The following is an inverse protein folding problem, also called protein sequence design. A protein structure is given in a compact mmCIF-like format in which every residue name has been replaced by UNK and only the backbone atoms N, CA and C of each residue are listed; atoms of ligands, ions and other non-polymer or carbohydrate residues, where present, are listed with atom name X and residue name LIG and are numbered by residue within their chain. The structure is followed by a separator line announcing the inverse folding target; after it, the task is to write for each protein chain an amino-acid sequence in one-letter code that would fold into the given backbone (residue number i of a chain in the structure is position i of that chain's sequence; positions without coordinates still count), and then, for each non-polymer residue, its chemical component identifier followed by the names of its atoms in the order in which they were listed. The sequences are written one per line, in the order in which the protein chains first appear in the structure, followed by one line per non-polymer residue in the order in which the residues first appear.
data_IF_034554811179
#
_entry.id   IF_034554811179
#
_cell.length_a   1.000
_cell.length_b   1.000
_cell.length_c   1.000
_cell.angle_alpha   90.00
_cell.angle_beta   90.00
_cell.angle_gamma   90.00
#
_symmetry.space_group_name_H-M   'P 1'
#
loop_
_entity.id
_entity.type
_entity.pdbx_description
1 polymer ?
#
# COMPACT_ATOMS: atom_id res chain seq x y z
N UNK A 1 -3.68 -30.17 3.39
CA UNK A 1 -3.78 -29.72 2.29
C UNK A 1 -4.70 -31.07 1.70
N UNK A 2 -5.54 -31.12 0.95
CA UNK A 2 -6.20 -32.19 0.29
C UNK A 2 -5.26 -33.43 -0.58
N UNK A 3 -5.50 -34.60 -0.30
CA UNK A 3 -4.39 -35.56 -0.67
C UNK A 3 -4.88 -35.69 -2.34
N UNK A 4 -3.58 -35.95 -2.83
CA UNK A 4 -3.13 -35.92 -4.67
C UNK A 4 -4.68 -36.91 -4.93
N UNK A 5 -4.56 -37.68 -4.82
CA UNK A 5 -6.09 -38.69 -4.91
C UNK A 5 -7.07 -38.17 -4.43
N UNK A 6 -7.36 -37.05 -3.72
CA UNK A 6 -8.58 -36.21 -3.59
C UNK A 6 -8.59 -34.69 -4.81
N UNK A 7 -7.79 -34.68 -5.25
CA UNK A 7 -7.51 -33.77 -6.08
C UNK A 7 -7.89 -34.19 -7.68
N UNK A 8 -7.21 -35.41 -7.87
CA UNK A 8 -7.33 -35.86 -9.00
C UNK A 8 -8.67 -36.98 -9.16
N UNK A 9 -9.40 -37.27 -8.02
CA UNK A 9 -10.78 -37.45 -8.43
C UNK A 9 -11.59 -36.52 -8.74
N UNK A 10 -11.63 -34.99 -8.24
CA UNK A 10 -12.20 -34.33 -8.27
C UNK A 10 -11.97 -33.26 -9.93
N UNK A 11 -11.05 -33.76 -10.04
CA UNK A 11 -10.62 -33.57 -11.80
C UNK A 11 -11.17 -34.29 -12.71
N UNK A 12 -11.73 -35.26 -12.35
CA UNK A 12 -12.02 -36.78 -12.99
C UNK A 12 -13.07 -36.88 -13.42
N UNK A 13 -14.43 -35.61 -12.31
CA UNK A 13 -15.90 -35.87 -12.27
C UNK A 13 -16.24 -34.92 -13.44
N UNK A 14 -16.96 -34.98 -14.33
CA UNK A 14 -17.68 -34.81 -15.45
C UNK A 14 -18.73 -33.33 -14.81
N UNK A 15 -18.12 -32.92 -14.08
CA UNK A 15 -18.60 -31.63 -13.49
C UNK A 15 -17.61 -30.38 -13.67
N UNK A 16 -18.07 -29.36 -14.75
CA UNK A 16 -17.52 -28.19 -14.66
C UNK A 16 -16.73 -27.17 -13.18
N UNK A 17 -17.98 -27.52 -12.61
CA UNK A 17 -17.62 -26.55 -10.93
C UNK A 17 -16.54 -27.27 -10.13
N UNK A 18 -16.37 -28.61 -10.39
CA UNK A 18 -15.69 -29.52 -9.77
C UNK A 18 -13.95 -29.53 -10.05
N UNK A 19 -13.94 -29.47 -11.85
CA UNK A 19 -12.88 -29.01 -12.68
C UNK A 19 -12.33 -27.85 -12.14
N UNK A 20 -13.05 -26.52 -12.38
CA UNK A 20 -12.43 -25.17 -12.10
C UNK A 20 -11.86 -25.69 -9.78
N UNK A 21 -12.37 -26.41 -9.16
CA UNK A 21 -12.31 -26.41 -7.81
C UNK A 21 -11.00 -27.07 -8.13
N UNK A 22 -10.74 -28.11 -8.41
CA UNK A 22 -9.67 -28.75 -9.15
C UNK A 22 -8.32 -27.89 -9.52
N UNK A 23 -8.55 -26.87 -10.64
CA UNK A 23 -6.97 -26.04 -10.65
C UNK A 23 -7.15 -24.90 -10.23
N UNK A 24 -7.39 -24.22 -9.33
CA UNK A 24 -7.74 -23.89 -7.51
C UNK A 24 -6.72 -24.32 -6.89
N UNK A 25 -7.01 -25.69 -6.70
CA UNK A 25 -5.55 -26.56 -6.21
C UNK A 25 -4.10 -26.50 -6.31
N UNK A 26 -4.15 -26.89 -7.96
CA UNK A 26 -3.42 -27.63 -8.49
C UNK A 26 -2.04 -26.43 -8.84
N UNK A 27 -2.78 -24.75 -9.42
CA UNK A 27 -1.93 -23.60 -9.27
C UNK A 27 -1.22 -23.41 -8.20
N UNK A 28 -1.03 -24.34 -6.98
CA UNK A 28 -0.51 -23.71 -6.01
C UNK A 28 1.08 -24.26 -5.20
N UNK A 29 1.25 -25.05 -6.52
CA UNK A 29 2.91 -25.64 -6.53
C UNK A 29 3.45 -24.83 -7.34
N UNK A 30 2.79 -24.22 -8.32
CA UNK A 30 4.02 -23.62 -9.23
C UNK A 30 4.49 -21.93 -9.72
N UNK A 31 4.83 -21.43 -8.21
CA UNK A 31 4.41 -19.63 -8.43
C UNK A 31 6.09 -19.38 -7.41
N UNK A 32 6.97 -20.28 -7.40
CA UNK A 32 8.19 -20.00 -6.72
C UNK A 32 9.14 -19.47 -7.69
N UNK A 33 9.10 -18.77 -8.74
CA UNK A 33 10.42 -18.05 -9.45
C UNK A 33 10.67 -16.88 -8.50
N UNK A 34 11.61 -16.69 -7.69
CA UNK A 34 12.12 -15.59 -6.95
C UNK A 34 13.40 -15.98 -6.69
N UNK A 35 14.25 -15.63 -7.88
CA UNK A 35 15.93 -16.10 -7.07
C UNK A 35 16.37 -16.10 -5.87
N UNK A 36 16.58 -17.07 -5.41
CA UNK A 36 17.17 -17.04 -4.08
C UNK A 36 17.68 -18.48 -3.78
N UNK A 37 18.97 -18.66 -4.07
CA UNK A 37 19.67 -20.37 -4.10
C UNK A 37 20.32 -20.59 -2.43
N UNK A 38 19.47 -20.98 -1.78
CA UNK A 38 19.73 -21.66 -0.48
C UNK A 38 18.77 -22.40 0.21
N UNK A 39 18.00 -23.60 -0.23
CA UNK A 39 17.55 -24.61 0.45
C UNK A 39 17.39 -25.66 -0.65
N UNK A 40 17.78 -27.06 -0.80
CA UNK A 40 17.55 -28.03 -1.82
C UNK A 40 17.26 -28.86 -0.58
N UNK A 41 16.85 -29.10 0.07
CA UNK A 41 16.96 -30.08 1.13
C UNK A 41 15.74 -29.99 1.88
N UNK A 42 14.94 -29.45 2.07
CA UNK A 42 13.66 -29.74 2.39
C UNK A 42 12.45 -29.38 1.33
N UNK A 43 12.21 -30.08 0.85
CA UNK A 43 10.53 -30.13 -0.18
C UNK A 43 9.47 -29.91 1.10
N UNK A 44 9.28 -28.80 1.42
CA UNK A 44 8.60 -28.23 2.73
C UNK A 44 7.40 -27.66 1.67
N UNK A 45 6.00 -28.76 2.03
CA UNK A 45 5.07 -28.12 1.74
C UNK A 45 4.49 -26.77 2.43
N UNK A 46 4.36 -26.02 1.17
CA UNK A 46 3.92 -24.65 1.58
C UNK A 46 3.15 -24.51 2.79
N UNK A 47 3.29 -23.68 4.04
CA UNK A 47 1.98 -23.70 5.14
C UNK A 47 1.26 -22.64 4.51
N UNK A 48 0.01 -22.43 5.31
CA UNK A 48 -1.21 -21.34 5.06
C UNK A 48 -0.32 -20.44 5.41
N UNK A 49 0.69 -20.12 6.17
CA UNK A 49 1.17 -19.27 6.55
C UNK A 49 2.06 -18.22 5.55
N UNK A 50 2.86 -19.07 5.18
CA UNK A 50 3.85 -18.82 3.84
C UNK A 50 3.42 -18.29 3.02
N UNK A 51 1.99 -19.05 2.61
CA UNK A 51 0.89 -18.50 1.47
C UNK A 51 0.35 -16.88 1.54
N UNK A 52 -0.22 -16.83 3.14
CA UNK A 52 -0.56 -15.54 3.16
C UNK A 52 0.60 -14.60 3.21
N UNK A 53 2.14 -14.82 3.91
CA UNK A 53 3.04 -14.03 3.68
C UNK A 53 3.19 -13.54 2.35
N UNK A 54 3.35 -14.49 1.25
CA UNK A 54 3.54 -14.05 -0.16
C UNK A 54 2.58 -13.18 -0.66
N UNK A 55 1.29 -13.85 -0.40
CA UNK A 55 0.11 -12.72 -0.83
C UNK A 55 0.06 -11.45 -0.23
N UNK A 56 0.72 -11.91 1.54
CA UNK A 56 0.31 -10.02 1.83
C UNK A 56 1.53 -9.12 1.29
N UNK A 57 2.64 -9.73 0.71
CA UNK A 57 3.86 -9.22 0.72
C UNK A 57 3.64 -8.46 -0.81
N UNK A 58 2.98 -9.35 -1.94
CA UNK A 58 2.66 -8.65 -2.77
C UNK A 58 1.47 -7.65 -3.08
N UNK A 59 0.71 -7.84 -2.06
CA UNK A 59 -0.65 -6.57 -1.63
C UNK A 59 0.26 -5.33 -1.05
N UNK A 60 1.33 -5.35 -0.32
CA UNK A 60 1.67 -4.30 -0.05
C UNK A 60 2.54 -3.87 -1.25
N UNK A 61 3.70 -4.49 -1.96
CA UNK A 61 4.42 -3.94 -3.46
C UNK A 61 3.09 -3.06 -3.78
N UNK A 62 1.86 -3.79 -4.58
CA UNK A 62 1.21 -2.94 -4.70
C UNK A 62 0.36 -1.42 -4.38
N UNK A 63 0.00 -1.54 -3.23
CA UNK A 63 -0.04 -0.58 -2.00
C UNK A 63 1.05 0.61 -2.21
N UNK A 64 2.01 0.36 -2.03
CA UNK A 64 3.31 0.95 -2.14
C UNK A 64 3.82 1.83 -3.45
N UNK A 65 3.21 1.24 -4.73
CA UNK A 65 3.08 1.65 -6.08
C UNK A 65 1.88 2.83 -6.15
N UNK A 66 1.23 3.09 -4.90
CA UNK A 66 0.30 4.21 -5.46
C UNK A 66 0.57 5.46 -4.42
N UNK A 67 -0.74 6.48 -4.10
CA UNK A 67 -0.68 7.23 -3.32
C UNK A 67 -1.81 7.03 -2.49
N UNK A 68 -1.27 6.83 -1.01
CA UNK A 68 -2.55 6.16 -0.39
C UNK A 68 -3.23 6.56 0.25
N UNK A 69 -4.45 6.98 0.76
CA UNK A 69 -5.45 7.59 1.35
C UNK A 69 -5.58 6.62 2.98
N UNK A 70 -5.00 7.08 4.07
CA UNK A 70 -5.33 6.31 5.21
C UNK A 70 -6.43 6.95 5.79
N UNK A 71 -7.42 5.79 5.71
CA UNK A 71 -8.50 5.80 6.91
C UNK A 71 -8.39 5.32 7.99
N UNK A 72 -8.74 5.85 9.46
CA UNK A 72 -8.62 5.04 10.46
C UNK A 72 -9.70 4.75 11.26
N UNK A 73 -10.40 3.72 11.65
CA UNK A 73 -12.01 3.30 12.30
C UNK A 73 -11.41 3.10 13.21
N UNK A 74 -11.99 4.25 14.48
CA UNK A 74 -12.42 4.30 15.77
C UNK A 74 -13.80 3.04 16.46
N UNK A 75 -12.99 2.44 17.22
CA UNK A 75 -14.68 1.53 17.68
C UNK A 75 -15.02 2.85 19.03
N UNK A 76 -16.05 3.55 19.51
CA UNK A 76 -16.53 4.33 20.20
C UNK A 76 -16.49 3.08 21.74
N UNK A 77 -15.58 3.27 22.88
CA UNK A 77 -15.61 2.78 23.84
C UNK A 77 -14.91 3.77 24.99
N UNK A 78 -15.29 3.57 26.17
CA UNK A 78 -14.42 4.32 27.60
C UNK A 78 -13.24 4.50 27.45
N UNK A 79 -12.46 3.62 26.79
CA UNK A 79 -11.18 3.35 26.57
C UNK A 79 -10.18 4.21 25.51
N UNK A 80 -10.99 4.90 24.33
CA UNK A 80 -10.51 5.49 23.16
C UNK A 80 -9.33 6.27 23.24
N UNK A 81 -9.48 7.03 24.62
CA UNK A 81 -8.03 7.38 24.56
C UNK A 81 -6.57 6.85 24.24
N UNK A 82 -7.07 5.87 25.30
CA UNK A 82 -5.68 4.81 25.32
C UNK A 82 -5.56 4.23 24.03
N UNK A 83 -6.48 3.64 23.20
CA UNK A 83 -6.66 3.14 21.96
C UNK A 83 -6.07 4.37 20.93
N UNK A 84 -6.20 5.38 21.39
CA UNK A 84 -5.87 6.30 19.91
C UNK A 84 -3.91 6.51 19.99
N UNK A 85 -3.90 6.00 21.54
CA UNK A 85 -2.54 5.97 21.92
C UNK A 85 -1.51 4.86 21.26
N UNK A 86 -2.13 3.89 21.88
CA UNK A 86 -1.62 2.50 21.18
C UNK A 86 -1.47 2.09 19.82
N UNK A 87 -2.47 2.58 19.37
CA UNK A 87 -2.92 3.11 17.94
C UNK A 87 -2.05 3.57 16.91
N UNK A 88 -1.05 5.01 17.71
CA UNK A 88 0.02 5.89 17.43
C UNK A 88 -0.84 7.21 16.68
N UNK A 89 -2.13 7.37 16.38
CA UNK A 89 -3.09 8.05 16.34
C UNK A 89 -2.47 9.56 16.47
N UNK A 90 -1.93 9.74 17.92
CA UNK A 90 -1.89 11.10 18.50
C UNK A 90 0.02 11.64 17.94
N UNK A 91 0.67 10.63 17.66
CA UNK A 91 2.04 10.71 16.91
C UNK A 91 1.98 11.03 15.61
N UNK A 92 0.92 10.24 14.71
CA UNK A 92 0.86 10.45 13.23
C UNK A 92 0.36 12.03 13.06
N UNK A 93 -0.48 12.36 14.09
CA UNK A 93 -0.99 13.95 13.66
C UNK A 93 0.29 15.09 13.80
N UNK A 94 0.83 14.23 15.11
CA UNK A 94 1.68 15.28 15.54
C UNK A 94 3.34 15.38 14.37
N UNK A 95 3.30 14.28 13.96
CA UNK A 95 4.41 14.20 12.55
C UNK A 95 3.51 15.43 11.19
N UNK A 96 2.22 14.67 10.78
CA UNK A 96 1.82 15.03 10.11
C UNK A 96 1.95 16.92 9.95
N UNK A 97 1.83 17.81 11.12
CA UNK A 97 1.38 18.81 11.75
C UNK A 97 2.81 19.33 11.24
N UNK A 98 4.15 18.93 11.64
CA UNK A 98 4.89 19.15 11.67
C UNK A 98 6.16 19.49 10.30
N UNK A 99 5.19 17.93 9.54
CA UNK A 99 5.90 17.79 8.33
C UNK A 99 5.54 18.15 6.62
N UNK A 100 5.04 19.62 6.87
CA UNK A 100 4.31 20.05 5.33
C UNK A 100 3.85 18.62 4.66
N UNK A 101 2.92 17.80 4.82
CA UNK A 101 2.86 16.59 3.80
C UNK A 101 2.10 17.26 2.45
N UNK A 102 1.91 18.50 2.18
CA UNK A 102 1.89 18.97 0.78
C UNK A 102 3.04 19.13 0.26
N UNK A 103 4.07 18.40 -0.92
CA UNK A 103 4.78 19.11 -1.46
C UNK A 103 4.53 19.08 -3.01
N UNK A 104 4.90 20.22 -3.38
CA UNK A 104 4.99 20.66 -4.84
C UNK A 104 6.66 21.45 -5.67
N UNK A 105 6.43 21.05 -6.61
CA UNK A 105 8.19 21.79 -7.03
C UNK A 105 7.72 23.17 -7.38
N UNK A 106 8.37 24.00 -7.59
CA UNK A 106 8.32 25.45 -7.32
C UNK A 106 7.33 25.58 -9.04
N UNK A 107 8.13 24.89 -10.40
CA UNK A 107 7.08 25.33 -11.25
C UNK A 107 5.79 25.25 -11.53
N UNK A 108 5.30 24.26 -11.12
CA UNK A 108 3.90 23.80 -10.90
C UNK A 108 3.57 24.98 -9.77
N UNK A 109 4.37 25.03 -8.80
CA UNK A 109 3.59 25.83 -7.52
C UNK A 109 3.26 27.42 -8.07
N UNK A 110 4.34 27.97 -8.86
CA UNK A 110 4.25 29.23 -9.53
C UNK A 110 2.98 29.46 -10.35
N UNK A 111 3.41 27.81 -11.39
CA UNK A 111 1.88 28.24 -12.22
C UNK A 111 0.74 28.26 -12.00
N UNK A 112 0.65 27.61 -10.50
CA UNK A 112 -0.71 27.86 -9.76
C UNK A 112 -1.09 28.74 -8.90
N UNK A 113 -0.12 29.23 -8.60
CA UNK A 113 -0.35 30.40 -7.70
C UNK A 113 0.40 31.95 -7.78
N UNK A 114 0.64 32.02 -8.89
CA UNK A 114 1.00 33.23 -9.34
C UNK A 114 0.59 34.33 -10.13
N UNK A 115 -0.63 34.04 -10.32
CA UNK A 115 -2.15 35.27 -9.91
C UNK A 115 -2.17 35.60 -8.86
N UNK A 116 -2.17 35.05 -7.74
CA UNK A 116 -2.32 35.26 -6.12
C UNK A 116 -1.48 36.51 -5.88
N UNK A 117 -0.19 36.73 -7.09
CA UNK A 117 0.72 38.31 -6.85
C UNK A 117 0.12 39.31 -7.65
N UNK A 118 -0.98 39.00 -7.99
CA UNK A 118 -1.69 40.31 -8.56
C UNK A 118 -1.22 41.63 -8.29
N UNK A 119 -0.41 42.81 -8.59
CA UNK A 119 -0.13 43.78 -8.23
C UNK A 119 1.39 44.21 -7.86
N UNK A 120 2.18 43.04 -7.90
CA UNK A 120 3.43 43.49 -7.29
C UNK A 120 4.55 42.74 -9.04
N UNK A 121 5.49 43.37 -8.89
CA UNK A 121 6.26 43.04 -9.84
C UNK A 121 6.63 41.03 -9.85
N UNK A 122 6.27 40.87 -10.79
CA UNK A 122 6.71 38.85 -10.63
C UNK A 122 7.94 38.94 -10.78
N UNK A 123 8.32 37.87 -10.12
CA UNK A 123 9.57 37.46 -10.01
C UNK A 123 10.32 36.44 -11.19
N UNK A 124 10.85 36.78 -12.27
CA UNK A 124 11.09 36.29 -13.21
C UNK A 124 11.68 34.63 -12.52
N UNK A 125 11.70 34.35 -11.56
CA UNK A 125 12.64 33.20 -10.99
C UNK A 125 11.70 32.47 -10.69
N UNK A 126 11.26 31.05 -10.45
CA UNK A 126 10.14 30.07 -9.84
C UNK A 126 10.35 30.49 -8.14
N UNK A 127 11.54 30.52 -7.63
CA UNK A 127 11.78 30.37 -6.36
C UNK A 127 11.54 31.88 -6.33
N UNK A 128 11.74 32.79 -6.01
CA UNK A 128 11.09 33.81 -5.80
C UNK A 128 10.13 33.93 -5.80
N UNK A 129 9.18 33.76 -6.92
CA UNK A 129 7.75 33.75 -6.92
C UNK A 129 6.68 32.72 -6.25
N UNK A 130 7.67 31.64 -5.65
CA UNK A 130 7.17 30.82 -5.01
C UNK A 130 7.00 31.35 -3.07
N UNK A 131 8.50 32.17 -2.90
CA UNK A 131 8.66 32.43 -1.68
C UNK A 131 7.35 33.31 -1.41
N UNK A 132 7.40 34.44 -2.71
CA UNK A 132 6.91 35.85 -2.70
C UNK A 132 5.00 35.43 -1.91
N UNK A 133 4.53 34.36 -2.62
CA UNK A 133 3.32 33.96 -2.85
C UNK A 133 2.80 33.04 -1.31
N UNK A 134 4.33 32.62 -0.60
CA UNK A 134 4.38 31.71 0.60
C UNK A 134 4.42 33.14 1.83
N UNK A 135 5.23 34.31 1.40
CA UNK A 135 5.09 35.02 2.33
C UNK A 135 3.73 36.05 2.34
N UNK A 136 3.14 36.47 1.49
CA UNK A 136 2.17 36.70 1.33
C UNK A 136 0.90 36.29 1.73
N UNK A 137 0.67 35.39 2.33
CA UNK A 137 -0.39 34.05 3.12
C UNK A 137 0.28 33.24 4.29
N UNK A 138 1.48 34.07 4.78
CA UNK A 138 1.67 33.42 6.10
C UNK A 138 1.66 34.43 7.30
#
# INVERSE_FOLDING_TARGET
MLSSNSIQLISSCNCERLNLFSEVFSQSEEHGNSTFHFDALYSQKRGVGTNFKDQLFKLMHQLESTRPHFIRCVKPNTRTHQELRSCGVLEAVRISRAGYPTRMNHQEFSRWYEFLLSGIDVPRDLLSTSVAVLQKFN
#
